data_IF_312625190473
#
_entry.id   IF_312625190473
#
_cell.length_a   1.000
_cell.length_b   1.000
_cell.length_c   1.000
_cell.angle_alpha   90.00
_cell.angle_beta   90.00
_cell.angle_gamma   90.00
#
_symmetry.space_group_name_H-M   'P 1'
#
loop_
_entity.id
_entity.type
_entity.pdbx_description
1 polymer ?
#
# COMPACT_ATOMS: atom_id res chain seq x y z
N UNK A 1 -11.98 -1.67 -10.12
CA UNK A 1 -11.71 -1.65 -8.50
C UNK A 1 -12.84 -2.15 -7.85
N UNK A 2 -13.96 -1.79 -8.72
CA UNK A 2 -15.67 -2.03 -7.90
C UNK A 2 -15.39 -3.87 -7.72
N UNK A 3 -15.35 -4.84 -8.61
CA UNK A 3 -15.22 -5.77 -8.20
C UNK A 3 -14.21 -6.42 -7.41
N UNK A 4 -13.17 -5.61 -7.12
CA UNK A 4 -12.71 -6.20 -5.62
C UNK A 4 -13.00 -5.17 -4.39
N UNK A 5 -13.72 -4.50 -4.20
CA UNK A 5 -14.45 -4.07 -3.21
C UNK A 5 -15.60 -5.32 -2.86
N UNK A 6 -16.77 -5.36 -3.98
CA UNK A 6 -17.53 -6.56 -3.96
C UNK A 6 -16.97 -7.81 -3.34
N UNK A 7 -15.86 -8.37 -3.76
CA UNK A 7 -15.33 -9.73 -3.81
C UNK A 7 -14.58 -9.69 -1.97
N UNK A 8 -14.54 -8.27 -1.88
CA UNK A 8 -13.69 -8.09 -0.46
C UNK A 8 -14.97 -8.16 0.67
N UNK A 9 -15.93 -7.42 0.03
CA UNK A 9 -17.37 -7.48 0.90
C UNK A 9 -18.01 -9.06 0.90
N UNK A 10 -17.97 -9.87 0.27
CA UNK A 10 -18.67 -10.79 0.30
C UNK A 10 -17.85 -11.69 1.13
N UNK A 11 -16.73 -11.55 1.16
CA UNK A 11 -15.33 -12.42 2.19
C UNK A 11 -15.37 -11.70 3.82
N UNK A 12 -15.32 -10.23 3.62
CA UNK A 12 -15.33 -10.16 5.22
C UNK A 12 -16.58 -9.05 5.43
N UNK A 13 -17.66 -8.81 4.86
CA UNK A 13 -18.60 -8.09 5.28
C UNK A 13 -19.50 -8.87 6.36
N UNK A 14 -20.39 -8.05 7.46
CA UNK A 14 -20.85 -8.82 7.94
C UNK A 14 -21.62 -10.13 7.90
N UNK A 15 -21.83 -10.72 6.77
CA UNK A 15 -22.57 -12.06 6.57
C UNK A 15 -21.55 -13.10 5.32
N UNK A 16 -19.99 -11.91 5.76
CA UNK A 16 -19.44 -12.75 4.71
C UNK A 16 -18.53 -14.37 5.24
N UNK A 17 -17.99 -14.62 4.76
CA UNK A 17 -17.24 -16.05 4.91
C UNK A 17 -16.72 -16.09 6.24
N UNK A 18 -15.51 -14.46 6.28
CA UNK A 18 -14.78 -14.22 7.43
C UNK A 18 -15.05 -13.44 8.24
N UNK A 19 -16.27 -12.51 8.25
CA UNK A 19 -16.40 -11.26 8.58
C UNK A 19 -17.86 -11.50 9.42
N UNK A 20 -18.60 -12.83 9.32
CA UNK A 20 -19.26 -13.13 10.24
C UNK A 20 -18.88 -14.11 11.40
N UNK A 21 -17.81 -13.83 11.54
CA UNK A 21 -17.13 -15.11 12.41
C UNK A 21 -16.27 -14.04 13.24
N UNK A 22 -15.90 -12.86 12.83
CA UNK A 22 -14.86 -11.86 13.21
C UNK A 22 -15.33 -11.24 14.44
N UNK A 23 -14.70 -11.08 15.22
CA UNK A 23 -14.78 -10.06 16.33
C UNK A 23 -14.04 -8.53 16.17
N UNK A 24 -13.56 -8.87 14.67
CA UNK A 24 -13.70 -6.91 14.21
C UNK A 24 -14.36 -6.94 12.91
N UNK A 25 -15.34 -5.89 13.00
CA UNK A 25 -16.01 -5.07 11.87
C UNK A 25 -14.79 -4.15 10.95
N UNK A 26 -15.05 -5.30 9.67
CA UNK A 26 -14.68 -4.13 8.58
C UNK A 26 -16.14 -3.08 7.92
N UNK A 27 -16.90 -3.96 7.48
CA UNK A 27 -18.08 -2.44 7.22
C UNK A 27 -18.45 -0.99 7.63
N UNK A 28 -18.00 -0.26 7.03
CA UNK A 28 -18.26 1.12 7.66
C UNK A 28 -16.90 1.19 8.20
N UNK A 29 -15.84 0.59 8.79
CA UNK A 29 -15.16 0.45 9.69
C UNK A 29 -13.29 0.92 8.89
N UNK A 30 -12.77 0.94 9.55
CA UNK A 30 -11.10 1.26 9.08
C UNK A 30 -10.64 -0.20 9.26
N UNK A 31 -10.77 -1.17 9.63
CA UNK A 31 -9.96 -2.14 8.96
C UNK A 31 -10.68 -2.73 7.34
N UNK A 32 -12.05 -2.11 6.58
CA UNK A 32 -12.40 -2.43 5.98
C UNK A 32 -11.54 -1.49 5.06
N UNK A 33 -11.20 -0.53 5.24
CA UNK A 33 -10.47 -0.06 4.10
C UNK A 33 -9.12 -0.05 4.11
N UNK A 34 -8.00 -0.38 5.65
CA UNK A 34 -7.18 -1.33 5.13
C UNK A 34 -7.03 -2.16 4.26
N UNK A 35 -8.33 -3.16 4.67
CA UNK A 35 -8.40 -4.55 3.73
C UNK A 35 -8.09 -4.09 2.26
N UNK A 36 -9.14 -3.17 1.76
CA UNK A 36 -9.46 -2.77 0.52
C UNK A 36 -8.34 -2.18 -0.02
N UNK A 37 -7.27 -0.94 0.58
CA UNK A 37 -6.25 -0.73 0.29
C UNK A 37 -5.13 -1.62 0.31
N UNK A 38 -5.09 -2.19 1.24
CA UNK A 38 -3.79 -3.81 1.17
C UNK A 38 -3.99 -4.39 -0.34
N UNK A 39 -5.47 -4.89 -0.36
CA UNK A 39 -5.84 -6.07 -1.38
C UNK A 39 -5.35 -5.70 -2.89
N UNK A 40 -6.04 -4.45 -3.31
CA UNK A 40 -4.91 -3.68 -4.71
C UNK A 40 -3.70 -2.95 -4.44
N UNK A 41 -3.05 -3.16 -3.77
CA UNK A 41 -1.57 -2.44 -3.52
C UNK A 41 -0.63 -3.36 -3.22
N UNK A 42 -0.52 -4.66 -2.61
CA UNK A 42 -0.10 -5.71 -2.44
C UNK A 42 0.91 -6.36 -3.47
N UNK A 43 0.77 -6.34 -4.87
CA UNK A 43 1.33 -6.45 -5.87
C UNK A 43 2.76 -5.57 -5.98
N UNK A 44 2.66 -4.46 -5.82
CA UNK A 44 3.73 -3.04 -5.80
C UNK A 44 4.65 -3.81 -4.80
N UNK A 45 4.23 -4.23 -3.15
CA UNK A 45 5.39 -4.12 -2.41
C UNK A 45 5.98 -5.84 -2.79
N UNK A 46 5.23 -6.73 -3.20
CA UNK A 46 6.20 -7.93 -3.45
C UNK A 46 6.90 -7.84 -4.87
N UNK A 47 6.56 -7.28 -5.92
CA UNK A 47 7.32 -7.33 -6.91
C UNK A 47 8.40 -6.27 -7.07
N UNK A 48 8.69 -5.06 -5.95
CA UNK A 48 9.51 -4.45 -6.13
C UNK A 48 10.99 -5.28 -4.83
N UNK A 49 10.27 -6.07 -3.59
CA UNK A 49 10.82 -6.26 -2.81
C UNK A 49 11.58 -7.76 -3.48
N UNK A 50 11.16 -8.58 -4.18
CA UNK A 50 11.78 -9.26 -4.72
C UNK A 50 12.51 -9.36 -6.48
N UNK A 51 12.35 -8.21 -6.87
CA UNK A 51 13.11 -6.99 -7.71
C UNK A 51 14.97 -6.84 -6.67
N UNK A 52 14.39 -6.36 -5.85
CA UNK A 52 15.12 -6.18 -4.65
C UNK A 52 15.80 -7.18 -4.14
N UNK A 53 15.58 -8.46 -3.69
CA UNK A 53 16.76 -9.75 -3.58
C UNK A 53 17.11 -10.22 -4.82
N UNK A 54 16.45 -10.38 -5.76
CA UNK A 54 16.58 -10.63 -7.22
C UNK A 54 18.64 -9.92 -7.49
N UNK A 55 18.20 -8.88 -6.97
CA UNK A 55 19.23 -7.82 -7.25
C UNK A 55 20.89 -7.95 -6.31
N UNK A 56 20.42 -9.04 -5.61
CA UNK A 56 22.08 -9.31 -4.42
C UNK A 56 22.56 -10.13 -4.96
N UNK A 57 23.82 -9.98 -5.12
CA UNK A 57 24.86 -10.98 -5.23
C UNK A 57 24.77 -12.25 -4.46
N UNK A 58 24.17 -13.57 -5.02
CA UNK A 58 24.37 -14.64 -4.61
C UNK A 58 25.42 -15.07 -3.46
N UNK A 59 26.70 -14.78 -3.92
CA UNK A 59 27.90 -15.03 -3.61
C UNK A 59 28.42 -14.48 -2.35
N UNK A 60 27.84 -12.99 -2.14
CA UNK A 60 27.78 -12.50 -0.70
C UNK A 60 27.08 -13.85 0.40
N UNK A 61 25.97 -13.97 0.08
CA UNK A 61 25.23 -15.01 0.75
C UNK A 61 25.89 -16.23 0.84
N UNK A 62 26.47 -16.76 -0.36
CA UNK A 62 27.60 -17.96 -0.01
C UNK A 62 28.55 -17.82 0.97
N UNK A 63 29.40 -16.66 0.44
CA UNK A 63 30.51 -16.52 1.58
C UNK A 63 30.68 -16.49 2.75
N UNK A 64 29.13 -15.39 3.67
CA UNK A 64 28.12 -15.51 4.96
C UNK A 64 28.30 -16.99 5.39
N UNK A 65 27.41 -18.08 4.66
CA UNK A 65 27.04 -19.20 5.16
C UNK A 65 28.68 -20.44 5.53
N UNK A 66 29.86 -19.82 4.23
CA UNK A 66 30.72 -20.26 4.49
C UNK A 66 31.70 -20.21 5.94
N UNK A 67 31.49 -19.10 6.48
CA UNK A 67 31.74 -18.77 7.44
C UNK A 67 30.92 -19.09 8.85
N UNK A 68 30.18 -20.08 8.48
CA UNK A 68 29.09 -20.23 9.35
C UNK A 68 27.69 -19.74 9.78
N UNK A 69 27.47 -18.38 9.29
CA UNK A 69 26.16 -17.49 9.48
C UNK A 69 25.32 -18.58 9.38
N UNK A 70 24.52 -18.62 10.05
CA UNK A 70 23.28 -19.32 9.66
C UNK A 70 22.36 -18.33 8.84
N UNK A 71 21.24 -18.92 8.30
CA UNK A 71 20.29 -18.44 6.88
C UNK A 71 19.63 -17.78 7.90
N UNK A 72 18.92 -17.39 8.50
CA UNK A 72 18.32 -16.34 9.38
C UNK A 72 19.45 -14.52 9.15
N UNK A 73 20.67 -15.05 10.13
CA UNK A 73 21.73 -14.40 9.96
C UNK A 73 21.73 -13.71 8.73
N UNK A 74 22.46 -14.58 7.54
CA UNK A 74 22.33 -14.02 6.54
C UNK A 74 21.52 -13.28 5.40
N UNK A 75 20.30 -13.76 5.77
CA UNK A 75 18.72 -12.63 5.35
C UNK A 75 19.27 -11.06 5.80
N UNK A 76 18.91 -11.06 7.46
CA UNK A 76 18.75 -9.53 8.35
C UNK A 76 19.95 -9.21 7.81
N UNK A 77 20.94 -9.92 7.64
CA UNK A 77 22.47 -8.90 7.65
C UNK A 77 23.27 -8.81 6.57
N UNK A 78 22.81 -9.42 5.19
CA UNK A 78 23.27 -9.22 3.86
C UNK A 78 22.08 -9.18 3.05
N UNK A 79 20.99 -9.83 2.62
CA UNK A 79 19.94 -9.92 1.58
C UNK A 79 19.28 -8.62 2.26
N UNK A 80 19.00 -8.53 3.21
CA UNK A 80 17.39 -7.52 3.50
C UNK A 80 18.29 -5.94 3.49
N UNK A 81 19.44 -6.05 4.05
CA UNK A 81 19.94 -4.50 4.11
C UNK A 81 20.80 -4.14 2.86
N UNK A 82 20.70 -5.23 1.90
CA UNK A 82 21.04 -4.82 0.52
C UNK A 82 20.07 -4.68 -0.48
N UNK A 83 19.35 -5.42 -0.43
CA UNK A 83 17.17 -5.31 -0.98
C UNK A 83 16.63 -3.95 -0.24
N UNK A 84 16.90 -3.42 0.92
CA UNK A 84 16.11 -2.54 1.42
C UNK A 84 16.11 -1.06 0.31
N UNK A 85 16.74 -1.02 -0.57
CA UNK A 85 16.17 0.30 -1.00
C UNK A 85 15.53 0.19 -2.01
N UNK A 86 15.52 -1.34 -2.57
CA UNK A 86 14.27 -1.53 -3.58
C UNK A 86 12.97 -1.74 -2.76
N UNK A 87 12.82 -2.49 -1.81
CA UNK A 87 11.66 -2.58 -0.48
C UNK A 87 11.54 -1.40 -0.14
N UNK A 88 12.06 -0.52 -0.23
CA UNK A 88 11.81 0.95 -0.21
C UNK A 88 11.01 1.56 -1.11
N UNK A 89 11.62 1.81 -2.20
CA UNK A 89 10.60 2.08 -3.49
C UNK A 89 9.20 1.59 -3.61
N UNK A 90 9.33 0.26 -3.27
CA UNK A 90 8.25 -0.75 -3.42
C UNK A 90 7.20 -0.58 -2.17
N UNK A 91 7.71 -0.12 -1.04
CA UNK A 91 6.40 0.64 -0.13
C UNK A 91 6.35 1.89 -0.33
N UNK A 92 7.24 2.69 -0.91
CA UNK A 92 6.60 4.38 -1.53
C UNK A 92 5.67 3.66 -2.75
N UNK A 93 5.72 2.80 -3.64
CA UNK A 93 4.79 2.85 -4.83
C UNK A 93 3.05 2.06 -4.12
N UNK A 94 3.40 1.21 -3.13
CA UNK A 94 2.65 0.85 -2.69
C UNK A 94 1.44 1.75 -1.93
N UNK A 95 2.08 2.62 -1.30
CA UNK A 95 1.25 3.38 -0.81
C UNK A 95 0.68 5.12 -1.66
N UNK A 96 1.63 4.97 -2.56
CA UNK A 96 0.97 5.55 -4.24
C UNK A 96 -0.35 4.94 -4.26
N UNK A 97 -0.15 3.34 -4.50
CA UNK A 97 -1.24 2.50 -5.10
C UNK A 97 -2.40 2.69 -3.79
N UNK A 98 -1.83 2.29 -2.68
CA UNK A 98 -3.12 2.42 -1.69
C UNK A 98 -4.14 4.03 -1.89
N UNK A 99 -3.52 5.21 -1.63
CA UNK A 99 -4.26 6.16 -1.32
C UNK A 99 -4.85 6.97 -2.40
N UNK A 100 -4.69 6.39 -3.64
CA UNK A 100 -5.70 6.27 -5.24
C UNK A 100 -6.36 5.68 -5.21
N UNK A 101 -6.84 4.36 -4.28
CA UNK A 101 -8.00 3.90 -4.42
C UNK A 101 -9.28 4.23 -3.90
N UNK A 102 -9.90 4.41 -4.74
CA UNK A 102 -11.54 5.00 -4.27
C UNK A 102 -12.74 3.64 -4.28
N UNK A 103 -13.01 3.03 -5.72
CA UNK A 103 -13.89 1.70 -5.97
C UNK A 103 -13.52 0.56 -5.01
N UNK A 104 -13.03 0.16 -4.60
CA UNK A 104 -12.54 -0.51 -3.27
C UNK A 104 -13.07 -0.41 -2.05
N UNK A 105 -12.98 0.77 -1.95
CA UNK A 105 -13.10 1.52 -0.52
C UNK A 105 -14.50 1.77 -0.76
N UNK A 106 -15.19 2.28 -1.42
CA UNK A 106 -17.03 2.94 -1.62
C UNK A 106 -17.50 1.38 -1.25
N UNK A 107 -17.16 0.23 -1.60
CA UNK A 107 -17.93 -0.40 -1.02
C UNK A 107 -17.67 -1.21 0.14
N UNK A 108 -16.45 -1.26 0.71
CA UNK A 108 -16.85 -1.93 1.78
C UNK A 108 -16.85 -1.12 2.97
N UNK A 109 -16.38 0.34 3.16
CA UNK A 109 -16.62 1.00 3.92
C UNK A 109 -16.64 2.09 3.46
N UNK A 110 -18.02 3.51 3.51
CA UNK A 110 -17.78 4.53 2.90
C UNK A 110 -17.58 5.32 3.79
N UNK A 111 -17.75 5.55 5.39
CA UNK A 111 -17.50 5.85 6.55
C UNK A 111 -16.52 4.96 7.34
N UNK A 112 -15.51 5.15 7.86
CA UNK A 112 -14.88 6.65 7.69
C UNK A 112 -14.52 7.61 6.64
N UNK A 113 -14.98 8.19 6.30
CA UNK A 113 -14.51 8.87 4.78
C UNK A 113 -13.14 8.53 4.48
N UNK A 114 -12.50 8.76 3.59
CA UNK A 114 -10.75 8.92 3.25
C UNK A 114 -10.85 10.31 2.23
N UNK A 115 -9.65 10.53 1.58
CA UNK A 115 -9.55 11.77 0.98
C UNK A 115 -10.12 11.69 -0.47
N UNK A 116 -9.92 10.18 -1.63
CA UNK A 116 -11.04 9.91 -2.39
C UNK A 116 -12.11 9.87 -2.53
N UNK A 117 -13.29 9.32 -1.10
CA UNK A 117 -14.37 9.41 -1.21
C UNK A 117 -15.05 10.93 -0.52
N UNK A 118 -13.76 11.90 -0.05
CA UNK A 118 -14.61 13.04 0.26
C UNK A 118 -14.70 14.17 -0.96
N UNK A 119 -13.81 13.64 -1.71
CA UNK A 119 -13.74 14.37 -3.03
C UNK A 119 -15.05 13.78 -4.68
N UNK A 120 -15.65 12.85 -4.30
CA UNK A 120 -16.35 12.22 -4.47
C UNK A 120 -17.96 13.11 -4.29
N UNK A 121 -18.13 12.93 -2.90
CA UNK A 121 -19.05 13.18 -2.11
C UNK A 121 -19.25 14.78 -2.68
N UNK A 122 -18.41 15.22 -2.10
CA UNK A 122 -18.38 17.02 -2.73
C UNK A 122 -18.67 17.49 -3.92
N UNK A 123 -18.19 16.31 -4.90
CA UNK A 123 -18.56 16.45 -6.45
C UNK A 123 -20.29 16.26 -6.48
N UNK A 124 -20.57 15.81 -5.66
CA UNK A 124 -21.90 15.26 -5.41
C UNK A 124 -23.02 16.13 -4.55
N UNK A 125 -22.15 16.59 -3.92
CA UNK A 125 -23.51 17.42 -2.93
C UNK A 125 -22.91 18.85 -3.48
N UNK A 126 -21.67 19.52 -3.27
CA UNK A 126 -21.60 20.96 -3.93
C UNK A 126 -20.90 21.05 -4.68
N UNK A 127 -21.07 20.08 -6.22
CA UNK A 127 -20.46 20.55 -7.21
C UNK A 127 -18.87 20.80 -7.43
N UNK A 128 -18.48 20.76 -9.12
CA UNK A 128 -17.44 20.60 -9.58
C UNK A 128 -16.86 21.64 -9.14
N UNK A 129 -16.86 22.70 -8.57
CA UNK A 129 -16.05 24.05 -8.48
C UNK A 129 -15.30 23.49 -6.74
N UNK A 130 -16.01 22.99 -5.59
CA UNK A 130 -15.83 22.98 -4.40
C UNK A 130 -14.71 21.38 -4.17
N UNK A 131 -15.42 19.91 -4.97
CA UNK A 131 -14.58 18.90 -5.45
C UNK A 131 -13.19 19.38 -6.41
N UNK A 132 -12.82 20.07 -6.70
CA UNK A 132 -11.53 20.19 -7.61
C UNK A 132 -10.66 21.04 -6.83
N UNK A 133 -10.72 21.86 -5.77
CA UNK A 133 -10.55 22.48 -4.73
C UNK A 133 -9.79 21.17 -3.92
N UNK A 134 -10.34 20.52 -3.10
CA UNK A 134 -10.12 19.24 -2.41
C UNK A 134 -9.24 18.47 -3.13
N UNK A 135 -9.74 18.01 -4.60
CA UNK A 135 -8.56 17.39 -5.31
C UNK A 135 -7.24 17.80 -5.35
N UNK A 136 -7.05 19.39 -5.63
CA UNK A 136 -5.60 20.22 -5.73
C UNK A 136 -4.99 20.00 -4.67
N UNK A 137 -5.59 20.19 -3.56
CA UNK A 137 -4.86 19.92 -1.97
C UNK A 137 -4.26 18.46 -2.39
N UNK A 138 -5.12 17.43 -2.61
CA UNK A 138 -4.89 16.25 -2.09
C UNK A 138 -3.63 16.23 -3.48
N UNK A 139 -3.79 16.75 -4.42
CA UNK A 139 -2.95 16.47 -5.16
C UNK A 139 -1.63 17.08 -5.16
N UNK A 140 -1.92 18.02 -4.80
CA UNK A 140 -0.35 19.23 -3.92
C UNK A 140 0.39 18.17 -3.07
N UNK A 141 -0.28 17.78 -2.46
CA UNK A 141 0.08 17.17 -0.78
C UNK A 141 0.88 15.45 -1.15
N UNK A 142 0.54 14.94 -2.20
CA UNK A 142 0.61 14.08 -2.75
C UNK A 142 2.14 14.70 -3.49
N UNK A 143 2.41 15.44 -4.44
CA UNK A 143 3.79 15.81 -5.03
C UNK A 143 4.38 16.43 -4.30
N UNK A 144 4.07 16.66 -2.84
CA UNK A 144 5.26 17.40 -1.86
C UNK A 144 5.56 16.09 -1.38
N UNK A 145 5.07 14.67 -0.95
CA UNK A 145 5.42 13.53 -0.65
C UNK A 145 6.42 13.09 -1.35
N UNK A 146 5.64 12.80 -2.47
CA UNK A 146 6.85 12.00 -3.72
C UNK A 146 7.92 13.19 -4.03
N UNK A 147 8.07 14.45 -4.00
CA UNK A 147 9.06 14.90 -3.93
C UNK A 147 10.31 14.72 -3.40
N UNK A 148 9.89 14.67 -1.98
CA UNK A 148 10.82 14.88 -0.82
C UNK A 148 11.43 13.35 -0.86
N UNK A 149 10.58 12.30 -1.20
CA UNK A 149 11.32 10.57 -1.22
C UNK A 149 12.04 11.09 -2.24
N UNK A 150 11.64 11.49 -3.48
CA UNK A 150 12.67 11.12 -4.49
C UNK A 150 13.62 11.68 -4.22
N UNK A 151 14.07 13.34 -3.30
CA UNK A 151 15.27 13.95 -2.62
C UNK A 151 15.65 13.09 -1.67
N UNK A 152 15.35 12.14 -1.10
CA UNK A 152 15.41 10.93 -0.02
C UNK A 152 16.33 9.63 -0.44
N UNK A 153 15.81 9.24 -1.69
CA UNK A 153 16.22 8.05 -2.43
C UNK A 153 17.33 8.44 -3.23
N UNK A 154 17.69 9.72 -3.30
CA UNK A 154 18.85 10.10 -4.81
C UNK A 154 20.00 9.66 -4.14
N UNK A 155 21.03 8.77 -3.71
CA UNK A 155 21.99 8.68 -3.26
C UNK A 155 22.87 10.09 -4.12
N UNK A 156 23.93 10.72 -3.19
CA UNK A 156 25.25 11.58 -3.16
C UNK A 156 26.11 10.58 -4.13
N UNK A 157 25.88 11.04 -5.30
CA UNK A 157 26.66 10.48 -6.43
C UNK A 157 28.32 11.20 -5.73
#
# INVERSE_FOLDING_TARGET
>A
HTVAGIALLSVFGTHGLIGQFSFIRFVDALPGIILAMLFVSIPFIINYSREGFENVDVRLENAARTLGASPFYVFLKISFPLAFRNIFVGAVMTWARAISEFGAIIIIAYYPMVATTIIYDKFLTAGLYVSQAVAAILLIFCLIVFILLRFLIRKKK
#
